data_IF_480390573351
#
_entry.id   IF_480390573351
#
_cell.length_a   1.000
_cell.length_b   1.000
_cell.length_c   1.000
_cell.angle_alpha   90.00
_cell.angle_beta   90.00
_cell.angle_gamma   90.00
#
_symmetry.space_group_name_H-M   'P 1'
#
loop_
_entity.id
_entity.type
_entity.pdbx_description
1 polymer ?
#
# COMPACT_ATOMS: atom_id res chain seq x y z
N UNK A 1 35.63 4.34 -28.87
CA UNK A 1 34.24 3.14 -28.79
C UNK A 1 34.42 2.51 -27.33
N UNK A 2 33.36 3.20 -26.73
CA UNK A 2 33.37 2.27 -25.21
C UNK A 2 32.35 1.02 -25.99
N UNK A 3 32.73 -0.37 -25.15
CA UNK A 3 31.44 -1.45 -25.45
C UNK A 3 30.76 -1.07 -24.43
N UNK A 4 29.46 -1.00 -24.66
CA UNK A 4 28.43 -1.31 -24.31
C UNK A 4 28.19 -2.02 -23.22
N UNK A 5 28.03 -1.78 -21.70
CA UNK A 5 27.73 -2.66 -20.92
C UNK A 5 26.84 -3.67 -21.06
N UNK A 6 27.14 -5.18 -21.13
CA UNK A 6 26.01 -6.24 -21.29
C UNK A 6 25.27 -6.63 -19.71
N UNK A 7 24.67 -6.18 -19.28
CA UNK A 7 24.11 -7.06 -18.06
C UNK A 7 23.05 -8.03 -18.30
N UNK A 8 23.54 -9.22 -17.69
CA UNK A 8 22.94 -10.62 -17.80
C UNK A 8 21.40 -10.48 -17.62
N UNK A 9 21.10 -10.42 -18.69
CA UNK A 9 19.22 -11.07 -18.37
C UNK A 9 18.56 -11.11 -17.13
N UNK A 10 19.32 -12.44 -16.87
CA UNK A 10 19.19 -13.12 -15.60
C UNK A 10 19.49 -11.83 -14.19
N UNK A 11 20.51 -11.41 -14.41
CA UNK A 11 20.04 -10.59 -13.26
C UNK A 11 19.45 -9.34 -13.37
N UNK A 12 18.94 -8.76 -14.70
CA UNK A 12 17.78 -7.91 -14.72
C UNK A 12 16.96 -8.07 -13.92
N UNK A 13 16.20 -9.18 -14.55
CA UNK A 13 15.00 -10.05 -14.30
C UNK A 13 14.90 -10.39 -12.69
N UNK A 14 15.96 -11.13 -12.14
CA UNK A 14 15.76 -11.62 -10.79
C UNK A 14 16.07 -10.34 -9.99
N UNK A 15 16.84 -9.17 -9.65
CA UNK A 15 17.27 -8.15 -9.21
C UNK A 15 15.56 -6.96 -9.01
N UNK A 16 15.49 -7.00 -10.15
CA UNK A 16 14.60 -5.12 -10.26
C UNK A 16 13.13 -5.63 -9.41
N UNK A 17 12.70 -7.51 -9.05
CA UNK A 17 11.59 -7.86 -8.38
C UNK A 17 11.85 -7.63 -6.54
N UNK A 18 13.03 -7.90 -6.38
CA UNK A 18 13.72 -7.83 -5.29
C UNK A 18 13.79 -6.40 -4.83
N UNK A 19 14.57 -5.48 -5.67
CA UNK A 19 14.94 -4.17 -5.45
C UNK A 19 13.52 -3.23 -5.56
N UNK A 20 12.64 -3.76 -6.00
CA UNK A 20 11.23 -2.92 -5.60
C UNK A 20 10.38 -3.05 -4.26
N UNK A 21 10.37 -4.49 -3.89
CA UNK A 21 10.23 -4.84 -2.66
C UNK A 21 11.09 -4.28 -1.43
N UNK A 22 12.47 -4.57 -1.66
CA UNK A 22 13.72 -4.01 -0.81
C UNK A 22 13.09 -2.01 -0.76
N UNK A 23 12.90 -1.60 -2.04
CA UNK A 23 12.31 0.02 -1.93
C UNK A 23 10.98 0.01 -1.66
N UNK A 24 10.15 -0.66 -1.35
CA UNK A 24 8.87 -0.76 -0.97
C UNK A 24 8.92 -0.68 0.19
N UNK A 25 10.07 -1.70 1.25
CA UNK A 25 9.95 -1.63 2.53
C UNK A 25 11.12 -0.70 3.47
N UNK A 26 11.78 -0.64 2.17
CA UNK A 26 12.67 0.87 3.09
C UNK A 26 12.01 2.45 2.96
N UNK A 27 10.91 2.54 2.18
CA UNK A 27 10.13 3.74 2.09
C UNK A 27 9.06 3.70 2.25
N UNK A 28 8.02 2.39 2.25
CA UNK A 28 6.51 2.42 2.61
C UNK A 28 5.97 1.48 3.41
N UNK A 29 6.80 1.04 4.10
CA UNK A 29 6.45 -0.36 5.10
C UNK A 29 6.05 0.54 6.73
N UNK A 30 6.89 1.36 6.69
CA UNK A 30 7.02 2.67 8.51
C UNK A 30 5.73 3.22 8.26
N UNK A 31 5.42 3.70 6.93
CA UNK A 31 4.39 4.41 6.86
C UNK A 31 3.22 3.75 7.06
N UNK A 32 2.91 3.05 6.42
CA UNK A 32 1.84 2.18 6.26
C UNK A 32 1.61 1.73 7.46
N UNK A 33 2.19 1.36 8.14
CA UNK A 33 1.76 0.03 9.51
C UNK A 33 1.98 1.03 10.49
N UNK A 34 2.66 2.39 10.52
CA UNK A 34 2.00 3.69 11.64
C UNK A 34 0.75 4.00 11.48
N UNK A 35 0.39 4.38 10.21
CA UNK A 35 -0.89 4.84 9.91
C UNK A 35 -1.93 3.59 10.37
N UNK A 36 -1.84 2.42 9.82
CA UNK A 36 -2.87 1.08 10.33
C UNK A 36 -2.71 1.34 11.74
N UNK A 37 -1.95 1.26 12.36
CA UNK A 37 -1.65 1.47 14.28
C UNK A 37 -2.15 2.51 14.72
N UNK A 38 -2.60 3.86 13.87
CA UNK A 38 -3.22 5.08 14.65
C UNK A 38 -4.80 4.35 14.93
N UNK A 39 -5.12 3.08 13.42
CA UNK A 39 -7.03 3.03 13.57
C UNK A 39 -6.79 2.32 14.28
N UNK A 40 -6.60 1.53 15.08
CA UNK A 40 -6.55 0.69 16.02
C UNK A 40 -7.44 1.42 17.21
N UNK A 41 -7.86 0.99 18.35
CA UNK A 41 -8.68 1.48 19.34
C UNK A 41 -7.57 0.68 20.46
N UNK A 42 -8.16 1.28 21.89
CA UNK A 42 -7.37 0.77 22.90
C UNK A 42 -7.37 -0.52 23.06
N UNK A 43 -6.62 -1.03 24.20
CA UNK A 43 -6.45 -2.27 24.84
C UNK A 43 -6.57 -3.70 23.87
N UNK A 44 -6.75 -4.90 24.99
CA UNK A 44 -6.55 -6.36 24.60
C UNK A 44 -7.64 -6.48 22.74
N UNK A 45 -8.39 -5.61 22.57
CA UNK A 45 -9.81 -5.92 21.61
C UNK A 45 -9.58 -4.78 20.91
N UNK A 46 -8.50 -3.91 20.95
CA UNK A 46 -8.08 -2.06 19.54
C UNK A 46 -8.44 -3.36 18.51
N UNK A 47 -7.73 -4.64 18.15
CA UNK A 47 -7.78 -4.86 16.78
C UNK A 47 -9.24 -5.04 16.39
N UNK A 48 -10.39 -4.78 16.88
CA UNK A 48 -11.43 -5.20 16.37
C UNK A 48 -12.28 -4.09 16.33
N UNK A 49 -11.74 -3.04 16.88
CA UNK A 49 -12.45 -1.55 17.69
C UNK A 49 -11.97 -0.61 17.14
N UNK A 50 -12.50 0.34 16.06
CA UNK A 50 -11.92 1.42 15.37
C UNK A 50 -11.57 2.52 16.24
N UNK A 51 -10.48 3.20 16.48
CA UNK A 51 -9.97 4.35 16.96
C UNK A 51 -11.23 5.65 16.51
N UNK A 52 -11.50 6.44 17.00
CA UNK A 52 -11.95 7.85 16.63
C UNK A 52 -11.54 8.21 15.32
N UNK A 53 -10.08 8.52 15.53
CA UNK A 53 -9.60 8.95 14.57
C UNK A 53 -9.55 7.85 12.90
N UNK A 54 -9.86 6.82 13.12
CA UNK A 54 -9.62 5.80 12.14
C UNK A 54 -11.00 5.73 11.38
N UNK A 55 -12.31 6.77 12.12
CA UNK A 55 -13.16 6.92 11.15
C UNK A 55 -13.21 8.45 10.56
N UNK A 56 -12.52 8.99 11.25
CA UNK A 56 -12.08 10.54 10.41
C UNK A 56 -11.46 10.45 9.54
N UNK A 57 -10.25 9.60 9.74
CA UNK A 57 -9.16 9.45 8.21
C UNK A 57 -10.12 8.76 6.85
N UNK A 58 -11.04 7.90 7.47
CA UNK A 58 -11.82 7.25 6.20
C UNK A 58 -12.92 7.62 5.71
N UNK A 59 -13.84 8.26 6.58
CA UNK A 59 -15.30 9.05 6.05
C UNK A 59 -15.22 10.50 6.88
N UNK A 60 -13.72 10.80 6.20
CA UNK A 60 -13.94 12.58 6.59
C UNK A 60 -15.07 13.60 6.62
N UNK A 61 -15.92 13.57 5.56
CA UNK A 61 -17.35 14.15 4.75
C UNK A 61 -18.40 13.95 6.03
N UNK A 62 -18.79 12.43 6.51
CA UNK A 62 -19.42 12.17 6.96
C UNK A 62 -19.28 12.16 8.72
N UNK A 63 -18.38 12.34 9.11
CA UNK A 63 -17.74 12.34 10.22
C UNK A 63 -18.07 14.09 10.64
N UNK A 64 -18.11 15.27 9.59
CA UNK A 64 -18.07 16.28 9.63
C UNK A 64 -19.99 16.44 9.69
N UNK A 65 -20.22 15.99 9.01
CA UNK A 65 -21.82 16.26 8.75
C UNK A 65 -22.30 15.25 10.07
N UNK A 66 -22.19 14.43 10.60
CA UNK A 66 -22.67 13.98 11.63
C UNK A 66 -22.00 14.88 13.06
N UNK A 67 -21.09 16.27 13.14
CA UNK A 67 -20.69 16.94 13.52
C UNK A 67 -19.52 15.75 14.58
N UNK A 68 -18.92 15.09 14.28
CA UNK A 68 -17.87 14.26 14.58
C UNK A 68 -18.13 13.07 15.42
N UNK A 69 -19.57 12.64 15.45
CA UNK A 69 -20.16 11.90 16.24
C UNK A 69 -20.01 10.73 16.02
N UNK A 70 -19.32 9.57 16.03
CA UNK A 70 -18.64 8.24 15.35
C UNK A 70 -19.95 7.18 15.93
N UNK A 71 -20.27 7.30 16.83
CA UNK A 71 -21.46 6.64 17.55
C UNK A 71 -23.20 6.50 16.25
N UNK A 72 -22.95 7.62 15.96
CA UNK A 72 -23.96 7.37 14.26
C UNK A 72 -23.22 6.78 13.43
N UNK A 73 -22.40 6.18 13.70
CA UNK A 73 -22.03 5.36 12.18
C UNK A 73 -22.22 4.10 12.53
N UNK A 74 -23.30 3.35 11.86
CA UNK A 74 -23.85 2.02 11.69
C UNK A 74 -22.38 0.88 10.84
N UNK A 75 -23.10 -0.61 10.94
CA UNK A 75 -22.24 -1.65 10.96
C UNK A 75 -21.27 -1.57 9.50
N UNK A 76 -21.64 -0.86 8.79
CA UNK A 76 -20.65 -0.43 7.33
C UNK A 76 -19.73 0.07 7.27
N UNK A 77 -19.89 1.27 8.39
CA UNK A 77 -18.92 1.93 8.51
C UNK A 77 -17.65 1.55 8.97
N UNK A 78 -18.27 0.82 10.37
CA UNK A 78 -17.20 -0.16 11.34
C UNK A 78 -16.53 -1.28 10.23
N UNK A 79 -16.98 -2.39 9.31
CA UNK A 79 -16.30 -2.82 8.45
C UNK A 79 -15.46 -2.46 7.32
N UNK A 80 -15.77 -1.27 6.92
CA UNK A 80 -15.15 -0.68 6.00
C UNK A 80 -13.74 -0.06 6.56
N UNK A 81 -14.09 0.56 7.23
CA UNK A 81 -12.44 0.93 8.13
C UNK A 81 -11.64 -0.60 8.99
N UNK A 82 -12.40 -1.35 9.63
CA UNK A 82 -11.50 -2.42 9.96
C UNK A 82 -11.48 -3.22 8.45
N UNK A 83 -11.66 -3.00 7.25
CA UNK A 83 -11.46 -3.76 6.55
C UNK A 83 -10.00 -3.17 5.70
N UNK A 84 -10.01 -1.33 5.71
CA UNK A 84 -9.18 -0.81 5.22
C UNK A 84 -7.86 -0.97 6.02
N UNK A 85 -7.73 -0.98 7.11
CA UNK A 85 -6.97 -1.14 8.36
C UNK A 85 -6.03 -2.40 8.25
N UNK A 86 -7.05 -3.38 8.10
CA UNK A 86 -6.34 -4.46 8.03
C UNK A 86 -5.46 -4.96 6.80
N UNK A 87 -6.31 -4.36 5.70
CA UNK A 87 -5.25 -4.04 4.44
C UNK A 87 -4.19 -3.52 4.65
N UNK A 88 -4.35 -2.32 4.88
CA UNK A 88 -3.01 -1.38 5.43
C UNK A 88 -1.99 -1.85 6.34
N UNK A 89 -2.27 -3.17 7.32
CA UNK A 89 -0.83 -4.49 7.70
C UNK A 89 -0.69 -5.07 6.69
N UNK A 90 -1.99 -5.94 6.35
CA UNK A 90 -1.39 -7.18 5.36
C UNK A 90 -0.73 -7.03 3.96
N UNK A 91 -0.94 -6.13 3.37
CA UNK A 91 -0.69 -5.95 1.94
C UNK A 91 0.75 -5.35 1.75
N UNK A 92 1.39 -4.22 2.86
CA UNK A 92 2.69 -4.71 2.80
C UNK A 92 3.11 -5.87 3.20
N UNK A 93 2.97 -6.24 4.01
CA UNK A 93 3.98 -7.68 4.78
C UNK A 93 3.84 -8.44 3.55
N UNK A 94 2.37 -8.63 3.26
CA UNK A 94 2.19 -9.81 1.76
C UNK A 94 4.03 -9.10 0.42
N UNK A 95 3.58 -8.23 0.22
CA UNK A 95 4.80 -7.68 -0.64
C UNK A 95 6.10 -7.77 -0.23
N UNK A 96 6.31 -7.55 0.83
CA UNK A 96 8.06 -7.45 1.65
C UNK A 96 8.35 -9.40 1.12
N UNK A 97 7.17 -9.78 1.92
CA UNK A 97 7.57 -11.74 2.14
C UNK A 97 7.59 -12.16 0.48
N UNK A 98 6.76 -11.27 -0.58
CA UNK A 98 6.39 -12.21 -2.16
C UNK A 98 5.82 -13.20 -1.88
N UNK A 99 4.71 -12.68 -1.19
CA UNK A 99 3.37 -13.93 -1.05
C UNK A 99 2.06 -13.43 -1.72
N UNK A 100 2.09 -14.31 -2.76
CA UNK A 100 0.88 -13.93 -3.51
C UNK A 100 1.29 -12.54 -3.98
N UNK A 101 2.82 -12.22 -4.92
CA UNK A 101 2.67 -11.20 -4.93
C UNK A 101 2.26 -10.41 -5.27
N UNK A 102 1.50 -11.05 -7.17
CA UNK A 102 1.29 -10.44 -7.58
C UNK A 102 -0.31 -9.93 -7.39
N UNK A 103 -1.45 -10.94 -6.80
CA UNK A 103 -2.22 -10.10 -6.29
C UNK A 103 -2.17 -9.25 -4.73
N UNK A 104 -0.74 -9.43 -4.20
CA UNK A 104 -1.04 -8.34 -2.94
C UNK A 104 -0.26 -7.05 -3.69
N UNK A 105 0.34 -6.87 -4.84
CA UNK A 105 0.45 -5.22 -5.43
C UNK A 105 -1.08 -5.11 -6.25
N UNK A 106 -1.37 -5.92 -6.85
CA UNK A 106 -3.17 -5.40 -7.42
C UNK A 106 -3.81 -4.65 -5.90
N UNK A 107 -3.75 -5.54 -5.13
CA UNK A 107 -4.67 -5.02 -4.27
C UNK A 107 -4.11 -3.83 -3.59
N UNK A 108 -3.03 -3.84 -3.05
CA UNK A 108 -2.09 -2.54 -2.71
C UNK A 108 -2.31 -1.55 -3.81
N UNK A 109 -2.29 -1.55 -4.98
CA UNK A 109 -2.68 -0.41 -6.15
C UNK A 109 -4.11 -0.02 -5.74
N UNK A 110 -5.09 -1.04 -6.01
CA UNK A 110 -6.76 -0.39 -5.37
C UNK A 110 -6.11 0.49 -3.82
N UNK A 111 -5.84 -0.49 -3.07
CA UNK A 111 -5.90 0.34 -1.82
C UNK A 111 -5.25 2.20 -1.74
N UNK A 112 -3.73 2.30 -2.60
CA UNK A 112 -3.10 3.57 -2.23
C UNK A 112 -4.11 4.40 -3.45
N UNK A 113 -5.03 3.78 -4.77
CA UNK A 113 -5.98 4.63 -5.35
C UNK A 113 -7.03 5.34 -4.14
N UNK A 114 -8.03 4.54 -3.60
CA UNK A 114 -8.99 4.52 -2.12
C UNK A 114 -8.16 5.54 -1.59
N UNK A 115 -7.17 5.66 -0.86
CA UNK A 115 -6.65 6.32 -0.13
C UNK A 115 -6.21 7.67 -0.89
N UNK A 116 -5.61 7.91 -2.00
CA UNK A 116 -5.85 9.02 -3.13
C UNK A 116 -7.19 9.37 -3.17
N UNK A 117 -8.19 9.30 -2.89
CA UNK A 117 -9.43 9.34 -3.67
C UNK A 117 -10.30 9.84 -2.01
N UNK A 118 -9.52 9.47 -1.06
CA UNK A 118 -10.19 10.03 0.18
C UNK A 118 -8.94 11.03 0.73
N UNK A 119 -7.39 11.19 0.62
CA UNK A 119 -7.00 12.17 0.66
C UNK A 119 -7.70 13.73 -0.30
N UNK A 120 -8.04 13.22 -1.06
CA UNK A 120 -8.58 14.45 -2.35
C UNK A 120 -9.85 14.90 -2.23
N UNK A 121 -10.91 14.36 -1.99
CA UNK A 121 -12.41 14.53 -2.12
C UNK A 121 -12.46 14.51 -0.03
N UNK A 122 -11.86 13.55 0.94
CA UNK A 122 -12.26 13.76 2.23
C UNK A 122 -11.41 14.82 2.75
N UNK A 123 -10.24 14.88 2.96
CA UNK A 123 -9.55 15.81 2.98
C UNK A 123 -8.47 17.04 2.31
N UNK A 124 -9.36 16.75 1.39
CA UNK A 124 -8.77 18.03 0.37
C UNK A 124 -7.71 18.31 0.39
N UNK A 125 -7.15 17.44 0.05
CA UNK A 125 -5.19 17.59 0.11
C UNK A 125 -5.47 17.53 -1.69
N UNK A 126 -4.31 18.64 -2.27
CA UNK A 126 -4.47 18.72 -3.44
C UNK A 126 -3.68 17.79 -4.45
N UNK A 127 -4.29 17.60 -5.71
CA UNK A 127 -3.63 16.75 -6.73
C UNK A 127 -2.56 16.40 -6.91
N UNK A 128 -1.70 18.05 -6.98
CA UNK A 128 -0.33 18.00 -7.48
C UNK A 128 -0.30 18.40 -8.87
N UNK A 129 0.50 18.46 -9.78
CA UNK A 129 0.90 19.15 -10.78
C UNK A 129 2.32 18.00 -11.23
N UNK A 130 1.77 17.36 -12.20
CA UNK A 130 3.27 16.62 -12.93
C UNK A 130 4.46 17.54 -13.56
N UNK A 131 5.70 17.50 -13.83
CA UNK A 131 6.43 18.17 -13.91
C UNK A 131 6.65 19.59 -13.48
N UNK A 132 6.34 19.77 -12.05
CA UNK A 132 6.60 20.94 -11.27
C UNK A 132 8.19 20.27 -10.77
N UNK A 133 8.57 21.57 -9.64
CA UNK A 133 9.81 21.14 -9.49
C UNK A 133 9.53 20.85 -7.82
N UNK A 134 8.85 19.94 -7.41
CA UNK A 134 8.41 19.65 -6.16
C UNK A 134 8.00 17.51 -6.12
N UNK A 135 9.32 17.26 -5.84
CA UNK A 135 9.34 15.70 -6.04
C UNK A 135 8.44 14.78 -4.97
N UNK A 136 7.92 15.64 -3.97
CA UNK A 136 7.87 14.63 -2.64
C UNK A 136 5.61 15.12 -2.69
N UNK A 137 5.73 15.52 -3.85
CA UNK A 137 3.80 15.99 -3.75
C UNK A 137 2.95 15.01 -3.44
N UNK A 138 1.85 14.81 -2.32
CA UNK A 138 1.46 13.91 -1.90
C UNK A 138 1.18 12.96 -2.67
N UNK A 139 0.69 12.97 -3.61
CA UNK A 139 -0.63 12.56 -4.40
C UNK A 139 -0.31 12.52 -6.36
N UNK A 140 -0.03 13.30 -6.55
CA UNK A 140 0.28 12.78 -8.29
C UNK A 140 1.96 12.26 -8.13
N UNK A 141 2.74 12.81 -7.53
CA UNK A 141 4.41 12.92 -7.82
C UNK A 141 5.06 11.45 -7.31
N UNK A 142 4.14 11.56 -5.56
CA UNK A 142 4.45 10.45 -4.73
C UNK A 142 3.81 9.09 -4.99
N UNK A 143 2.14 8.97 -5.39
CA UNK A 143 1.64 8.10 -5.93
C UNK A 143 1.70 7.16 -7.03
N UNK A 144 2.60 8.11 -7.99
CA UNK A 144 3.25 7.76 -8.93
C UNK A 144 4.30 6.48 -8.85
N UNK A 145 5.08 7.11 -7.93
CA UNK A 145 6.95 6.29 -7.23
C UNK A 145 5.90 5.09 -6.77
N UNK A 146 5.11 4.98 -5.94
CA UNK A 146 4.44 3.80 -5.51
C UNK A 146 4.06 2.78 -6.38
N UNK A 147 2.99 3.13 -7.29
CA UNK A 147 2.34 2.29 -8.06
C UNK A 147 3.12 1.81 -9.01
N UNK A 148 4.62 2.72 -9.63
CA UNK A 148 5.37 2.19 -10.30
C UNK A 148 5.85 0.77 -9.76
N UNK A 149 6.43 0.84 -8.75
CA UNK A 149 7.11 0.02 -8.10
C UNK A 149 6.06 -1.50 -7.42
N UNK A 150 4.90 -0.86 -7.58
CA UNK A 150 3.73 -2.11 -7.51
C UNK A 150 3.63 -2.87 -9.26
N UNK A 151 3.65 -1.98 -10.22
CA UNK A 151 3.42 -2.49 -11.78
C UNK A 151 4.76 -3.49 -11.83
N UNK A 152 5.82 -2.90 -11.43
CA UNK A 152 7.08 -3.52 -11.61
C UNK A 152 6.58 -5.55 -10.74
N UNK A 153 5.88 -5.28 -9.76
CA UNK A 153 5.77 -6.75 -9.27
C UNK A 153 4.62 -7.34 -9.59
N UNK A 154 3.73 -5.99 -10.59
CA UNK A 154 2.56 -7.17 -11.58
C UNK A 154 3.66 -7.82 -12.49
N UNK A 155 4.11 -6.95 -13.16
CA UNK A 155 4.75 -7.50 -14.32
C UNK A 155 6.07 -8.93 -14.08
N UNK A 156 6.42 -8.50 -13.38
CA UNK A 156 8.00 -9.17 -12.93
C UNK A 156 7.53 -10.49 -11.85
N UNK A 157 6.51 -10.53 -11.01
CA UNK A 157 6.39 -11.26 -10.24
C UNK A 157 7.19 -11.18 -8.98
N UNK A 158 7.52 -11.69 -7.94
CA UNK A 158 8.47 -11.32 -6.71
C UNK A 158 9.94 -11.98 -6.10
N UNK A 159 10.31 -12.51 -8.07
CA UNK A 159 11.54 -12.50 -7.66
C UNK A 159 12.28 -13.67 -7.16
N UNK A 160 13.32 -13.90 -6.74
CA UNK A 160 14.22 -15.11 -6.49
C UNK A 160 13.69 -15.72 -5.28
N UNK A 161 13.75 -14.47 -4.19
CA UNK A 161 13.46 -14.65 -2.70
C UNK A 161 12.26 -14.24 -2.54
N UNK A 162 11.12 -14.92 -3.04
CA UNK A 162 10.01 -14.53 -2.73
C UNK A 162 8.99 -15.98 -2.33
N UNK A 163 8.27 -16.01 -1.41
CA UNK A 163 7.80 -16.95 -0.91
C UNK A 163 6.55 -17.45 -1.74
N UNK A 164 6.17 -16.40 -2.81
CA UNK A 164 5.96 -17.42 -4.23
C UNK A 164 6.23 -18.85 -4.79
N UNK A 165 7.30 -18.76 -4.64
CA UNK A 165 8.56 -20.00 -4.72
C UNK A 165 8.06 -20.89 -4.14
N UNK A 166 8.07 -21.12 -2.97
CA UNK A 166 7.50 -21.94 -1.65
C UNK A 166 6.17 -22.50 -1.97
N UNK A 167 5.20 -21.76 -2.86
CA UNK A 167 3.90 -22.02 -2.95
C UNK A 167 3.60 -22.79 -4.37
N UNK A 168 4.30 -22.13 -5.41
CA UNK A 168 4.15 -22.86 -6.70
C UNK A 168 5.35 -23.15 -7.38
N UNK A 169 6.39 -23.51 -6.80
CA UNK A 169 7.56 -24.10 -6.95
C UNK A 169 6.98 -25.85 -7.41
N UNK A 170 6.46 -26.28 -8.57
CA UNK A 170 6.23 -27.76 -8.84
C UNK A 170 7.63 -28.46 -8.22
N UNK A 171 6.98 -29.54 -7.20
CA UNK A 171 8.56 -30.27 -7.47
C UNK A 171 8.60 -31.39 -8.53
N UNK A 172 9.56 -30.78 -9.76
CA UNK A 172 9.74 -31.90 -10.44
C UNK A 172 10.16 -33.42 -9.82
N UNK A 173 9.07 -34.08 -9.59
CA UNK A 173 9.57 -35.68 -10.07
C UNK A 173 9.43 -36.30 -10.60
#
# INVERSE_FOLDING_TARGET
MLTPIQIPQSLALNGLPLLARLTFAGTLLVYFWNSALTKLGDGVLGFVRPSFNSYAQIFPRQMEALNYDASQLGLFHWAVVMAGTYAEFILPALIILGLLTRLAALGMIGFVVVQSLTDIVGHHVPLGAWFDAASDAPIADQRALWVYLLVTLIALGGGPLSLDRLLFQRKSA
#
